data_IF_355935435269
#
_entry.id   IF_355935435269
#
_cell.length_a   1.000
_cell.length_b   1.000
_cell.length_c   1.000
_cell.angle_alpha   90.00
_cell.angle_beta   90.00
_cell.angle_gamma   90.00
#
_symmetry.space_group_name_H-M   'P 1'
#
loop_
_entity.id
_entity.type
_entity.pdbx_description
1 polymer ?
#
# COMPACT_ATOMS: atom_id res chain seq x y z
N UNK A 1 7.22 19.38 2.93
CA UNK A 1 5.86 20.31 2.53
C UNK A 1 5.16 20.64 1.37
N UNK A 2 3.81 20.77 1.05
CA UNK A 2 3.66 20.60 -0.19
C UNK A 2 2.83 22.24 -0.67
N UNK A 3 2.22 22.85 0.65
CA UNK A 3 1.62 24.38 0.60
C UNK A 3 0.76 24.13 2.14
N UNK A 4 -0.73 25.21 2.14
CA UNK A 4 -1.36 24.91 2.30
C UNK A 4 -2.99 25.05 1.66
N UNK A 5 -3.95 24.61 2.11
CA UNK A 5 -5.41 24.96 1.65
C UNK A 5 -5.65 26.46 1.00
N UNK A 6 -5.90 26.30 -0.13
CA UNK A 6 -6.54 27.77 -0.54
C UNK A 6 -7.52 28.42 -0.59
N UNK A 7 -8.18 29.49 -0.26
CA UNK A 7 -9.48 30.20 -0.09
C UNK A 7 -10.57 29.61 -0.85
N UNK A 8 -10.47 29.35 -1.96
CA UNK A 8 -11.27 28.10 -2.92
C UNK A 8 -11.30 27.03 -2.58
N UNK A 9 -10.21 26.24 -2.64
CA UNK A 9 -10.27 25.05 -1.43
C UNK A 9 -11.10 24.78 -0.14
N UNK A 10 -10.96 25.92 0.61
CA UNK A 10 -11.48 25.74 2.10
C UNK A 10 -12.71 25.83 1.66
N UNK A 11 -13.76 26.73 0.95
CA UNK A 11 -14.90 26.54 0.78
C UNK A 11 -15.58 25.72 0.13
N UNK A 12 -15.06 24.63 -0.44
CA UNK A 12 -15.64 23.47 -1.24
C UNK A 12 -14.83 22.11 0.15
N UNK A 13 -14.16 21.99 0.58
CA UNK A 13 -13.74 20.60 1.62
C UNK A 13 -14.38 21.13 2.85
N UNK A 14 -14.61 22.04 3.14
CA UNK A 14 -14.67 22.33 4.74
C UNK A 14 -13.41 23.05 5.91
N UNK A 15 -12.08 22.72 5.36
CA UNK A 15 -11.18 22.63 6.02
C UNK A 15 -10.37 24.48 6.27
N UNK A 16 -10.22 24.67 6.91
CA UNK A 16 -9.81 26.22 7.32
C UNK A 16 -8.35 26.64 5.96
N UNK A 17 -8.63 27.67 5.43
CA UNK A 17 -7.69 28.69 4.81
C UNK A 17 -6.38 28.48 5.65
N UNK A 18 -5.21 28.39 4.79
CA UNK A 18 -4.28 28.10 5.50
C UNK A 18 -3.70 26.31 6.08
N UNK A 19 -4.49 25.68 6.19
CA UNK A 19 -4.42 24.48 6.83
C UNK A 19 -2.97 23.52 5.77
N UNK A 20 -2.21 23.38 6.67
CA UNK A 20 -1.01 22.37 6.29
C UNK A 20 -1.04 21.48 5.00
N UNK A 21 -0.84 21.61 3.78
CA UNK A 21 -0.67 20.36 2.98
C UNK A 21 0.43 19.63 2.90
N UNK A 22 0.58 18.42 3.02
CA UNK A 22 1.75 17.03 3.32
C UNK A 22 1.57 16.48 2.16
N UNK A 23 2.90 16.13 1.39
CA UNK A 23 3.26 15.02 0.62
C UNK A 23 2.86 13.66 1.37
N UNK A 24 1.53 13.12 0.64
CA UNK A 24 1.34 11.67 1.04
C UNK A 24 2.56 10.77 0.34
N UNK A 25 2.11 9.36 0.25
CA UNK A 25 2.72 8.54 -0.23
C UNK A 25 1.97 7.34 -0.81
N UNK A 26 2.53 6.32 -1.59
CA UNK A 26 2.07 4.98 -1.71
C UNK A 26 0.98 4.10 -0.27
N UNK A 27 -0.22 3.83 -1.47
CA UNK A 27 -1.42 2.88 -0.18
C UNK A 27 0.00 1.84 0.88
N UNK A 28 0.78 1.31 -0.26
CA UNK A 28 1.23 -0.13 0.80
C UNK A 28 2.21 0.74 1.47
N UNK A 29 3.13 1.63 1.34
CA UNK A 29 4.00 2.23 1.47
C UNK A 29 3.72 2.94 2.85
N UNK A 30 2.65 4.17 2.83
CA UNK A 30 1.92 4.47 4.08
C UNK A 30 1.43 3.01 4.78
N UNK A 31 0.99 2.05 4.34
CA UNK A 31 0.64 1.34 5.21
C UNK A 31 1.50 0.21 6.40
N UNK A 32 2.60 0.11 5.31
CA UNK A 32 4.13 -0.11 6.17
C UNK A 32 4.38 0.54 7.52
N UNK A 33 4.09 2.21 6.82
CA UNK A 33 4.70 2.84 7.98
C UNK A 33 3.85 3.10 9.66
N UNK A 34 1.96 2.67 8.58
CA UNK A 34 1.01 2.62 10.05
C UNK A 34 1.28 1.23 11.18
N UNK A 35 2.29 0.09 10.35
CA UNK A 35 2.56 -0.96 11.38
C UNK A 35 3.81 -1.10 11.63
N UNK A 36 4.65 -0.02 11.57
CA UNK A 36 5.96 0.46 12.06
C UNK A 36 6.43 -0.28 11.06
N UNK A 37 6.42 -0.91 10.25
CA UNK A 37 7.57 -1.26 9.78
C UNK A 37 8.59 -0.51 8.71
N UNK A 38 9.41 -0.13 9.73
CA UNK A 38 10.40 1.15 8.80
C UNK A 38 11.78 0.67 8.67
N UNK A 39 12.22 -0.49 8.69
CA UNK A 39 13.52 -0.66 9.50
C UNK A 39 13.57 -2.02 7.88
N UNK A 40 15.34 -1.61 7.72
CA UNK A 40 15.89 -3.00 7.03
C UNK A 40 15.62 -4.37 7.16
N UNK A 41 15.31 -5.32 6.80
CA UNK A 41 14.87 -6.46 6.92
C UNK A 41 13.60 -6.93 7.35
N UNK A 42 12.71 -5.79 7.78
CA UNK A 42 11.10 -5.40 8.41
C UNK A 42 10.51 -6.31 7.49
N UNK A 43 9.02 -6.99 7.41
CA UNK A 43 8.28 -7.66 6.68
C UNK A 43 6.64 -7.27 7.00
N UNK A 44 6.17 -6.84 5.89
CA UNK A 44 5.00 -7.13 6.19
C UNK A 44 4.26 -8.10 5.09
N UNK A 45 3.05 -8.45 5.52
CA UNK A 45 2.11 -9.76 4.41
C UNK A 45 0.84 -8.74 4.35
N UNK A 46 0.36 -8.05 3.41
CA UNK A 46 -0.68 -7.47 3.01
C UNK A 46 -1.65 -8.40 2.92
N UNK A 47 -2.73 -8.88 3.47
CA UNK A 47 -3.72 -9.59 2.68
C UNK A 47 -5.14 -9.08 2.30
N UNK A 48 -5.03 -8.61 1.26
CA UNK A 48 -6.13 -8.16 0.39
C UNK A 48 -7.05 -8.52 -0.36
N UNK A 49 -7.36 -8.29 -1.45
CA UNK A 49 -8.18 -8.38 -2.58
C UNK A 49 -7.00 -9.09 -3.41
N UNK A 50 -5.69 -8.44 -3.41
CA UNK A 50 -4.23 -8.98 -3.53
C UNK A 50 -3.68 -8.82 -2.78
N UNK A 51 -3.00 -9.98 -2.21
CA UNK A 51 -1.95 -10.27 -1.09
C UNK A 51 -0.79 -9.66 -1.92
N UNK A 52 -0.32 -9.15 -0.68
CA UNK A 52 1.24 -8.05 -1.36
C UNK A 52 2.65 -8.42 0.02
N UNK A 53 3.41 -9.10 -0.46
CA UNK A 53 4.22 -9.41 0.30
C UNK A 53 5.44 -8.05 -0.15
N UNK A 54 5.82 -7.35 1.31
CA UNK A 54 6.31 -6.13 1.51
C UNK A 54 7.82 -6.72 2.16
N UNK A 55 9.21 -6.63 1.60
CA UNK A 55 10.24 -6.29 2.44
C UNK A 55 11.27 -5.41 1.88
N UNK A 56 11.70 -4.33 3.48
CA UNK A 56 11.99 -3.51 3.25
C UNK A 56 13.93 -4.09 3.14
N UNK A 57 14.36 -3.63 2.00
CA UNK A 57 15.84 -3.83 1.76
C UNK A 57 16.75 -2.54 2.38
N UNK A 58 17.91 -3.14 2.78
CA UNK A 58 18.82 -2.19 2.81
C UNK A 58 19.30 -1.62 1.91
N UNK A 59 19.42 -1.77 0.63
CA UNK A 59 19.92 -1.41 -0.66
C UNK A 59 19.21 -2.05 -1.53
N UNK A 60 19.39 -0.94 -2.83
CA UNK A 60 18.16 -1.75 -3.97
C UNK A 60 18.76 -2.83 -4.77
N UNK A 61 18.39 -3.59 -4.94
CA UNK A 61 18.57 -5.08 -5.33
C UNK A 61 17.38 -5.27 -6.35
N UNK A 62 17.86 -5.24 -7.57
CA UNK A 62 16.69 -5.80 -8.80
C UNK A 62 16.94 -6.56 -8.63
N UNK A 63 15.47 -7.63 -9.27
CA UNK A 63 15.45 -9.56 -9.23
C UNK A 63 16.18 -9.61 -10.67
N UNK A 64 17.32 -10.17 -10.92
CA UNK A 64 18.13 -11.06 -11.93
C UNK A 64 16.70 -11.51 -13.32
N UNK A 65 15.58 -11.42 -12.67
CA UNK A 65 14.81 -12.47 -13.95
C UNK A 65 13.48 -11.75 -13.66
N UNK A 66 13.67 -10.34 -12.87
CA UNK A 66 12.16 -9.61 -13.38
C UNK A 66 10.73 -9.98 -12.58
N UNK A 67 11.03 -10.65 -11.87
CA UNK A 67 9.62 -11.55 -10.94
C UNK A 67 9.14 -10.92 -10.10
N UNK A 68 10.29 -9.99 -9.64
CA UNK A 68 9.43 -9.05 -8.40
C UNK A 68 10.10 -7.63 -8.72
N UNK A 69 8.93 -6.44 -8.33
CA UNK A 69 8.83 -5.14 -8.07
C UNK A 69 10.19 -5.04 -6.90
N UNK A 70 10.46 -3.29 -6.92
CA UNK A 70 11.09 -2.81 -6.22
C UNK A 70 10.90 -1.76 -6.19
N UNK A 71 9.65 -0.86 -5.18
CA UNK A 71 9.26 0.58 -5.52
C UNK A 71 9.92 1.04 -4.11
N UNK A 72 10.11 2.38 -4.02
CA UNK A 72 10.48 3.37 -3.51
C UNK A 72 9.58 3.05 -1.81
N UNK A 73 9.93 3.48 -0.88
CA UNK A 73 9.73 3.40 0.77
C UNK A 73 9.41 4.83 0.44
N UNK A 74 8.39 5.47 1.67
CA UNK A 74 8.26 6.71 2.08
C UNK A 74 8.98 7.60 2.94
N UNK A 75 10.58 6.55 3.53
CA UNK A 75 11.27 7.27 4.27
C UNK A 75 12.43 7.71 3.82
N UNK A 76 12.79 8.76 3.78
CA UNK A 76 13.90 9.07 2.91
C UNK A 76 15.44 8.54 3.20
N UNK A 77 15.32 8.54 4.31
CA UNK A 77 16.78 8.41 5.00
C UNK A 77 17.68 6.84 5.01
N UNK A 78 16.62 5.85 4.55
CA UNK A 78 17.02 4.22 3.86
C UNK A 78 17.27 4.52 2.41
N UNK A 79 18.77 4.43 1.85
CA UNK A 79 18.77 4.56 0.54
C UNK A 79 18.55 3.90 -0.22
N UNK A 80 17.22 4.20 -0.89
CA UNK A 80 16.32 3.15 -1.44
C UNK A 80 15.89 2.36 -0.74
N UNK A 81 15.43 2.14 0.71
CA UNK A 81 15.00 0.40 0.95
C UNK A 81 13.88 0.19 0.43
N UNK A 82 13.67 -0.06 -0.71
CA UNK A 82 12.70 -0.33 -1.95
C UNK A 82 11.57 -1.81 -1.34
N UNK A 83 10.41 -1.51 -1.11
CA UNK A 83 9.30 -2.92 -0.95
C UNK A 83 9.62 -3.89 -2.01
N UNK A 84 9.95 -5.15 -1.84
CA UNK A 84 9.60 -6.33 -2.67
C UNK A 84 8.07 -6.49 -2.38
N UNK A 85 7.82 -7.04 -3.63
CA UNK A 85 6.15 -7.27 -4.03
C UNK A 85 5.49 -8.37 -4.87
N UNK A 86 5.29 -9.16 -4.17
CA UNK A 86 4.68 -10.08 -4.84
C UNK A 86 2.78 -10.42 -5.04
N UNK A 87 2.77 -10.74 -5.93
CA UNK A 87 0.96 -11.14 -5.66
C UNK A 87 0.79 -12.46 -5.36
N UNK A 88 -0.41 -12.82 -4.62
CA UNK A 88 -1.50 -13.84 -4.64
C UNK A 88 -3.02 -13.40 -4.27
N UNK A 89 -3.79 -13.99 -4.83
CA UNK A 89 -5.32 -13.83 -5.15
C UNK A 89 -6.16 -14.01 -3.76
N UNK A 90 -6.13 -13.04 -3.02
CA UNK A 90 -7.46 -13.13 -1.88
C UNK A 90 -8.44 -12.89 -2.74
N UNK A 91 -8.79 -12.54 -4.17
CA UNK A 91 -9.99 -12.45 -4.58
C UNK A 91 -10.38 -14.02 -5.26
N UNK A 92 -9.55 -15.10 -5.36
CA UNK A 92 -9.93 -16.52 -5.81
C UNK A 92 -10.76 -17.06 -4.27
N UNK A 93 -10.15 -16.84 -3.09
CA UNK A 93 -11.23 -16.97 -1.89
C UNK A 93 -12.65 -16.44 -1.56
N UNK A 94 -12.55 -15.13 -2.40
CA UNK A 94 -14.36 -14.59 -1.96
C UNK A 94 -15.06 -15.05 -3.10
N UNK A 95 -14.01 -15.73 -4.29
CA UNK A 95 -15.15 -15.99 -5.13
C UNK A 95 -15.23 -17.46 -4.84
N UNK A 96 -14.39 -18.38 -4.45
CA UNK A 96 -14.82 -19.84 -3.62
C UNK A 96 -16.11 -19.79 -2.49
N UNK A 97 -16.00 -18.80 -1.31
CA UNK A 97 -16.96 -18.06 -0.85
C UNK A 97 -18.59 -18.11 -1.05
N UNK A 98 -18.15 -17.29 -2.57
CA UNK A 98 -19.72 -16.57 -2.88
C UNK A 98 -20.35 -18.01 -3.56
N UNK A 99 -19.65 -18.50 -4.50
CA UNK A 99 -19.67 -19.33 -5.39
C UNK A 99 -19.84 -20.35 -4.73
N UNK A 100 -19.05 -21.09 -4.28
CA UNK A 100 -19.32 -22.62 -4.23
C UNK A 100 -20.01 -22.54 -2.25
N UNK A 101 -19.71 -21.79 -1.54
CA UNK A 101 -20.40 -22.40 -0.03
C UNK A 101 -21.39 -21.40 0.18
N UNK A 102 -21.61 -20.46 -0.85
CA UNK A 102 -23.20 -19.16 -0.35
C UNK A 102 -23.92 -19.72 -1.60
N UNK A 103 -23.58 -20.49 -2.62
CA UNK A 103 -24.26 -20.54 -3.66
C UNK A 103 -25.19 -21.87 -3.71
N UNK A 104 -25.95 -21.79 -2.41
CA UNK A 104 -26.57 -23.20 -2.07
C UNK A 104 -28.13 -22.62 -1.86
N UNK A 105 -29.03 -21.59 -2.68
CA UNK A 105 -29.96 -21.25 -2.89
C UNK A 105 -30.05 -20.81 -4.07
N UNK A 106 -30.15 -21.46 -4.56
CA UNK A 106 -30.88 -21.88 -6.18
C UNK A 106 -32.36 -22.55 -6.04
N UNK A 107 -33.24 -21.23 -5.73
CA UNK A 107 -34.75 -21.54 -5.81
C UNK A 107 -34.83 -22.15 -7.12
N UNK A 108 -35.31 -23.72 -7.01
CA UNK A 108 -36.32 -24.21 -8.59
C UNK A 108 -36.95 -23.48 -8.28
#
# INVERSE_FOLDING_TARGET
MLGAITREAAQQSGLREGTPVVMGGGDVQLGCLGLGVVRAGQTAVLGGTFWQQVVNLPQVRTDPDMNIRVNPHVIPRYGAGRSRFSFFTGLTMRWFRDGLLRGGEVNC
#
